data_IF_775056202163
#
_entry.id   IF_775056202163
#
_cell.length_a   1.000
_cell.length_b   1.000
_cell.length_c   1.000
_cell.angle_alpha   90.00
_cell.angle_beta   90.00
_cell.angle_gamma   90.00
#
_symmetry.space_group_name_H-M   'P 1'
#
loop_
_entity.id
_entity.type
_entity.pdbx_description
1 polymer ?
#
# COMPACT_ATOMS: atom_id res chain seq x y z
N UNK A 1 37.99 -36.34 67.31
CA UNK A 1 38.68 -35.19 68.17
C UNK A 1 39.36 -34.59 67.44
N UNK A 2 39.57 -33.42 67.00
CA UNK A 2 38.90 -32.20 67.25
C UNK A 2 39.19 -31.27 65.93
N UNK A 3 38.36 -30.39 65.67
CA UNK A 3 37.76 -28.98 65.53
C UNK A 3 38.37 -28.04 64.78
N UNK A 4 37.67 -27.88 63.70
CA UNK A 4 37.78 -26.45 62.98
C UNK A 4 38.06 -25.40 63.60
N UNK A 5 38.42 -24.41 63.63
CA UNK A 5 37.65 -23.39 63.61
C UNK A 5 37.64 -22.32 61.96
N UNK A 6 36.37 -21.98 62.00
CA UNK A 6 35.73 -21.07 61.47
C UNK A 6 36.13 -19.55 61.79
N UNK A 7 36.19 -18.57 60.20
CA UNK A 7 35.70 -17.48 60.73
C UNK A 7 35.05 -17.21 59.34
N UNK A 8 33.90 -16.33 59.62
CA UNK A 8 32.74 -15.88 59.04
C UNK A 8 33.37 -14.47 58.47
N UNK A 9 32.89 -14.05 57.06
CA UNK A 9 32.98 -12.83 56.39
C UNK A 9 31.43 -12.65 56.51
N UNK A 10 30.60 -11.67 57.03
CA UNK A 10 29.38 -11.04 56.54
C UNK A 10 29.09 -10.17 55.56
N UNK A 11 28.41 -10.81 54.24
CA UNK A 11 28.21 -10.08 53.53
C UNK A 11 27.11 -9.51 53.13
N UNK A 12 26.62 -8.06 53.38
CA UNK A 12 25.56 -7.08 53.46
C UNK A 12 25.23 -7.37 51.71
N UNK A 13 23.83 -7.49 52.21
CA UNK A 13 23.17 -7.47 51.00
C UNK A 13 23.18 -6.03 50.08
N UNK A 14 23.29 -6.10 49.10
CA UNK A 14 23.73 -4.96 47.92
C UNK A 14 21.83 -4.11 47.96
N UNK A 15 21.82 -3.05 48.23
CA UNK A 15 20.49 -2.31 47.99
C UNK A 15 20.05 -1.83 46.77
N UNK A 16 20.64 -3.02 45.66
CA UNK A 16 20.08 -2.74 44.08
C UNK A 16 18.90 -3.96 43.83
N UNK A 17 18.69 -4.59 44.44
CA UNK A 17 16.95 -5.96 43.86
C UNK A 17 15.80 -4.93 44.46
N UNK A 18 15.87 -3.55 44.95
CA UNK A 18 14.12 -2.99 45.35
C UNK A 18 13.72 -2.13 44.58
N UNK A 19 14.63 -1.65 43.63
CA UNK A 19 13.86 -0.46 42.67
C UNK A 19 13.28 -1.13 41.77
N UNK A 20 13.19 -3.02 40.66
CA UNK A 20 12.87 -3.42 39.93
C UNK A 20 11.47 -3.72 39.97
N UNK A 21 11.10 -4.43 41.39
CA UNK A 21 9.96 -4.74 41.24
C UNK A 21 8.67 -3.58 41.39
N UNK A 22 9.12 -2.11 41.43
CA UNK A 22 8.25 -1.88 41.69
C UNK A 22 7.64 -1.04 40.60
N UNK A 23 8.32 -1.25 39.16
CA UNK A 23 7.48 -0.78 37.88
C UNK A 23 6.93 -1.54 37.10
N UNK A 24 7.33 -3.18 37.68
CA UNK A 24 6.36 -3.88 36.80
C UNK A 24 4.85 -4.28 37.22
N UNK A 25 4.70 -3.90 38.99
CA UNK A 25 3.41 -3.62 38.73
C UNK A 25 2.26 -2.43 38.48
N UNK A 26 2.70 -1.45 38.13
CA UNK A 26 2.22 -0.31 37.34
C UNK A 26 2.27 -0.62 35.92
N UNK A 27 3.06 -1.49 35.26
CA UNK A 27 2.63 -1.80 33.84
C UNK A 27 1.81 -2.74 33.56
N UNK A 28 1.53 -3.93 34.17
CA UNK A 28 0.51 -5.09 34.64
C UNK A 28 -0.48 -4.29 34.78
N UNK A 29 -0.81 -3.25 35.40
CA UNK A 29 -2.35 -2.62 35.87
C UNK A 29 -2.47 -1.76 34.80
N UNK A 30 -1.74 -0.95 33.78
CA UNK A 30 -2.29 -0.60 32.65
C UNK A 30 -2.55 -0.99 31.58
N UNK A 31 -1.89 -2.64 31.10
CA UNK A 31 -2.17 -3.27 30.10
C UNK A 31 -3.89 -4.08 30.16
N UNK A 32 -3.87 -4.65 32.06
CA UNK A 32 -4.95 -4.92 32.28
C UNK A 32 -6.42 -4.09 31.93
N UNK A 33 -5.70 -2.60 32.35
CA UNK A 33 -6.77 -1.74 31.72
C UNK A 33 -6.99 -1.30 30.71
N UNK A 34 -6.19 -1.49 29.72
CA UNK A 34 -6.15 -1.61 28.08
C UNK A 34 -6.69 -2.37 27.44
N UNK A 35 -6.64 -3.64 28.39
CA UNK A 35 -7.12 -5.17 28.08
C UNK A 35 -8.60 -4.95 28.09
N UNK A 36 -9.30 -4.68 29.24
CA UNK A 36 -10.59 -4.52 29.79
C UNK A 36 -11.58 -3.54 28.86
N UNK A 37 -10.68 -2.21 28.46
CA UNK A 37 -11.19 -1.63 27.68
C UNK A 37 -11.27 -2.21 25.70
N UNK A 38 -10.44 -2.74 25.82
CA UNK A 38 -10.66 -3.94 24.38
C UNK A 38 -11.65 -4.86 24.51
N UNK A 39 -11.69 -5.34 25.20
CA UNK A 39 -12.51 -6.49 25.65
C UNK A 39 -14.00 -5.55 25.67
N UNK A 40 -14.45 -4.90 26.53
CA UNK A 40 -15.67 -4.21 26.38
C UNK A 40 -15.84 -3.63 25.06
N UNK A 41 -14.70 -3.15 24.29
CA UNK A 41 -15.38 -3.07 23.05
C UNK A 41 -15.03 -3.58 22.03
N UNK A 42 -14.66 -5.38 22.32
CA UNK A 42 -14.73 -6.41 21.20
C UNK A 42 -16.37 -7.22 22.06
N UNK A 43 -16.60 -7.18 23.19
CA UNK A 43 -17.72 -8.31 23.25
C UNK A 43 -19.06 -7.80 22.56
N UNK A 44 -19.16 -6.79 22.49
CA UNK A 44 -20.11 -6.29 21.26
C UNK A 44 -20.22 -6.85 19.92
N UNK A 45 -20.49 -7.35 18.72
CA UNK A 45 -19.99 -7.25 17.15
C UNK A 45 -21.44 -5.81 16.84
N UNK A 46 -21.00 -4.73 17.55
CA UNK A 46 -21.27 -3.30 16.87
C UNK A 46 -20.72 -3.21 15.96
N UNK A 47 -20.95 -2.46 14.55
CA UNK A 47 -20.04 -1.73 14.12
C UNK A 47 -19.60 -0.72 14.37
N UNK A 48 -18.05 -0.80 14.25
CA UNK A 48 -17.10 0.17 14.75
C UNK A 48 -17.43 1.71 14.75
N UNK A 49 -18.41 2.23 14.78
CA UNK A 49 -18.31 3.51 14.17
C UNK A 49 -17.30 4.55 13.95
N UNK A 50 -16.55 4.42 13.75
CA UNK A 50 -14.75 4.93 13.00
C UNK A 50 -15.48 6.33 12.67
N UNK A 51 -16.44 7.01 12.89
CA UNK A 51 -16.40 8.11 12.56
C UNK A 51 -17.19 8.90 13.73
N UNK A 52 -16.49 9.75 14.25
CA UNK A 52 -17.11 10.68 15.15
C UNK A 52 -18.37 11.39 14.47
N UNK A 53 -19.53 11.68 15.62
CA UNK A 53 -20.58 12.30 15.36
C UNK A 53 -20.45 13.87 14.59
N UNK A 54 -19.65 14.36 15.34
CA UNK A 54 -19.00 15.71 14.49
C UNK A 54 -18.65 15.36 13.14
N UNK A 55 -17.82 14.49 12.89
CA UNK A 55 -17.59 14.33 11.03
C UNK A 55 -18.64 14.09 10.45
N UNK A 56 -19.97 13.01 10.96
CA UNK A 56 -21.05 12.99 10.12
C UNK A 56 -22.42 14.04 10.37
N UNK A 57 -22.05 15.14 11.10
CA UNK A 57 -22.60 16.32 10.88
C UNK A 57 -22.15 16.97 10.20
N UNK A 58 -20.54 17.33 10.47
CA UNK A 58 -20.14 18.12 8.96
C UNK A 58 -20.06 17.44 7.60
N UNK A 59 -20.43 16.77 7.03
CA UNK A 59 -20.82 15.57 6.13
C UNK A 59 -22.80 16.18 5.56
N UNK A 60 -22.91 16.10 6.29
CA UNK A 60 -24.85 16.24 6.45
C UNK A 60 -25.09 18.23 6.09
N UNK A 61 -23.83 19.04 6.70
CA UNK A 61 -24.50 20.17 6.27
C UNK A 61 -23.87 21.01 4.95
N UNK A 62 -24.08 21.13 4.22
CA UNK A 62 -23.81 21.60 2.73
C UNK A 62 -24.20 23.31 2.36
N UNK A 63 -24.07 24.06 1.63
CA UNK A 63 -25.07 24.95 1.02
C UNK A 63 -26.73 25.01 0.79
N UNK A 64 -26.61 23.84 0.50
CA UNK A 64 -28.21 23.72 0.57
C UNK A 64 -28.86 23.85 2.21
N UNK A 65 -28.48 23.44 3.09
CA UNK A 65 -28.79 22.95 4.44
C UNK A 65 -29.18 24.32 5.42
N UNK A 66 -30.28 24.90 5.55
CA UNK A 66 -30.91 25.61 6.52
C UNK A 66 -29.64 25.59 7.77
N UNK A 67 -29.11 27.31 7.71
CA UNK A 67 -28.23 27.46 8.81
C UNK A 67 -26.81 26.81 8.63
N UNK A 68 -26.43 26.50 7.42
CA UNK A 68 -25.14 26.00 7.47
C UNK A 68 -24.33 27.12 7.59
N UNK A 69 -24.50 28.55 7.15
CA UNK A 69 -23.67 29.43 6.97
C UNK A 69 -22.97 29.51 9.03
N UNK A 70 -24.18 29.48 9.52
CA UNK A 70 -23.74 29.61 11.45
C UNK A 70 -23.43 28.62 11.49
N UNK A 71 -23.93 27.74 11.06
CA UNK A 71 -22.86 26.10 11.22
C UNK A 71 -21.34 26.25 11.04
N UNK A 72 -21.29 26.55 9.66
CA UNK A 72 -19.55 26.82 9.64
C UNK A 72 -18.74 28.01 9.84
N UNK A 73 -19.50 28.98 10.64
CA UNK A 73 -19.46 29.92 11.15
C UNK A 73 -18.48 29.53 12.42
N UNK A 74 -19.18 29.06 13.35
CA UNK A 74 -18.64 28.23 14.40
C UNK A 74 -17.55 27.34 14.73
N UNK A 75 -17.57 26.62 13.35
CA UNK A 75 -16.92 25.54 13.35
C UNK A 75 -14.91 26.06 12.73
N UNK A 76 -15.25 26.95 11.83
CA UNK A 76 -13.93 27.45 11.41
C UNK A 76 -13.61 28.32 12.46
N UNK A 77 -13.90 29.20 13.45
CA UNK A 77 -14.17 30.46 14.14
C UNK A 77 -12.88 29.54 14.97
N UNK A 78 -12.38 28.05 15.10
CA UNK A 78 -11.46 27.94 16.34
C UNK A 78 -9.86 27.51 14.97
N UNK A 79 -10.18 27.85 13.88
CA UNK A 79 -9.04 27.10 13.14
C UNK A 79 -8.55 28.91 11.95
N UNK A 80 -9.22 29.67 12.35
CA UNK A 80 -8.47 30.72 11.62
C UNK A 80 -7.59 31.00 10.83
N UNK A 81 -6.50 30.66 12.30
CA UNK A 81 -5.11 30.76 11.86
C UNK A 81 -4.76 29.78 10.89
N UNK A 82 -4.96 28.83 10.42
CA UNK A 82 -4.49 27.69 9.51
C UNK A 82 -5.39 27.92 8.30
N UNK A 83 -6.54 28.70 8.04
CA UNK A 83 -7.49 29.11 7.17
C UNK A 83 -6.80 29.21 5.68
N UNK A 84 -6.82 29.07 4.66
CA UNK A 84 -5.88 30.06 3.71
C UNK A 84 -6.37 31.38 3.70
N UNK A 85 -5.32 32.11 3.43
CA UNK A 85 -5.74 33.81 4.27
C UNK A 85 -6.93 34.28 3.35
N UNK A 86 -7.54 34.27 2.75
CA UNK A 86 -8.65 34.92 1.40
C UNK A 86 -9.92 34.12 2.13
N UNK A 87 -9.89 33.27 3.16
CA UNK A 87 -10.89 32.25 3.77
C UNK A 87 -10.78 32.68 4.96
N UNK A 88 -9.29 32.95 5.65
CA UNK A 88 -9.43 33.20 7.02
C UNK A 88 -9.51 34.83 7.32
N UNK A 89 -9.50 35.64 5.88
CA UNK A 89 -10.06 36.95 6.64
C UNK A 89 -11.45 37.04 5.73
N UNK A 90 -12.24 36.27 5.66
CA UNK A 90 -13.85 36.25 5.72
C UNK A 90 -14.29 35.75 6.92
N UNK A 91 -13.80 34.59 7.31
CA UNK A 91 -14.02 34.32 8.55
C UNK A 91 -13.88 35.33 9.84
N UNK A 92 -12.80 35.94 9.40
CA UNK A 92 -12.06 36.88 11.02
C UNK A 92 -13.01 37.99 10.67
N UNK A 93 -13.60 38.70 9.75
CA UNK A 93 -14.42 39.69 9.32
C UNK A 93 -16.04 39.48 9.74
N UNK A 94 -16.22 37.85 9.57
CA UNK A 94 -17.91 37.99 9.75
C UNK A 94 -18.02 37.44 11.26
N UNK A 95 -16.92 37.01 12.13
CA UNK A 95 -16.07 37.04 13.36
C UNK A 95 -16.84 38.44 14.21
N UNK A 96 -15.94 39.59 13.66
CA UNK A 96 -15.62 40.60 14.34
C UNK A 96 -16.98 41.38 14.28
N UNK A 97 -17.56 41.56 12.55
CA UNK A 97 -18.03 42.79 12.09
C UNK A 97 -19.82 42.16 12.52
N UNK A 98 -19.61 41.03 12.53
CA UNK A 98 -21.33 40.11 12.53
C UNK A 98 -22.33 40.07 11.14
N UNK A 99 -21.49 40.59 10.05
CA UNK A 99 -22.28 40.80 8.54
C UNK A 99 -21.86 39.17 8.00
N UNK A 100 -23.05 38.50 7.49
CA UNK A 100 -22.92 37.68 6.83
C UNK A 100 -22.18 37.29 5.34
N UNK A 101 -21.32 36.72 5.52
CA UNK A 101 -20.39 36.33 4.00
C UNK A 101 -21.40 36.47 2.76
N UNK A 102 -21.53 37.45 1.70
CA UNK A 102 -22.23 37.40 0.45
C UNK A 102 -21.31 37.78 -0.20
N UNK A 103 -22.41 37.41 -1.47
CA UNK A 103 -21.95 37.39 -2.92
C UNK A 103 -20.69 36.56 -3.12
N UNK A 104 -19.76 37.40 -3.81
CA UNK A 104 -18.25 36.51 -3.78
C UNK A 104 -17.86 35.92 -2.72
N UNK A 105 -18.05 36.62 -1.56
CA UNK A 105 -17.08 35.65 -0.09
C UNK A 105 -17.75 34.74 0.48
N UNK A 106 -19.42 34.27 0.15
CA UNK A 106 -20.27 33.19 0.02
C UNK A 106 -19.75 32.50 -0.93
N UNK A 107 -19.33 32.59 -1.71
CA UNK A 107 -19.07 31.21 -3.12
C UNK A 107 -17.25 31.09 -2.55
N UNK A 108 -17.08 31.77 -2.85
CA UNK A 108 -15.21 31.44 -1.63
C UNK A 108 -15.36 30.01 -0.49
N UNK A 109 -16.01 30.83 0.30
CA UNK A 109 -16.51 30.19 1.67
C UNK A 109 -17.35 28.65 0.79
N UNK A 110 -18.27 28.71 0.38
CA UNK A 110 -18.58 27.57 0.01
C UNK A 110 -17.52 26.20 -0.80
N UNK A 111 -16.90 27.28 -1.90
CA UNK A 111 -15.74 26.46 -3.00
C UNK A 111 -15.19 25.58 -1.21
N UNK A 112 -14.63 26.11 -0.18
CA UNK A 112 -13.92 25.56 0.33
C UNK A 112 -14.46 24.72 1.42
N UNK A 113 -15.55 24.86 1.92
CA UNK A 113 -16.39 23.68 2.41
C UNK A 113 -16.79 22.70 1.65
N UNK A 114 -16.97 22.88 0.11
CA UNK A 114 -17.24 21.80 -0.12
C UNK A 114 -15.80 20.68 -0.44
N UNK A 115 -15.08 21.45 -0.77
CA UNK A 115 -13.66 20.77 -0.87
C UNK A 115 -12.97 20.09 0.49
N UNK A 116 -13.09 20.78 1.46
CA UNK A 116 -13.16 20.29 2.78
C UNK A 116 -14.10 18.98 3.07
N UNK A 117 -15.43 18.62 2.25
CA UNK A 117 -16.16 17.98 2.73
C UNK A 117 -15.85 16.97 1.77
N UNK A 118 -15.18 17.25 0.83
CA UNK A 118 -14.72 15.76 -0.08
C UNK A 118 -13.67 15.36 0.49
N UNK A 119 -13.22 15.76 1.00
CA UNK A 119 -11.58 15.92 1.55
C UNK A 119 -11.69 14.67 2.47
N UNK A 120 -12.95 15.23 3.74
CA UNK A 120 -13.02 14.49 4.96
C UNK A 120 -14.04 13.10 4.19
N UNK A 121 -14.32 13.22 3.47
CA UNK A 121 -15.43 12.21 3.17
C UNK A 121 -14.20 10.66 2.55
N UNK A 122 -13.31 11.52 1.50
CA UNK A 122 -12.04 10.26 1.84
C UNK A 122 -11.20 9.98 2.74
N UNK A 123 -11.18 10.86 3.62
CA UNK A 123 -10.17 10.21 4.95
C UNK A 123 -11.48 9.24 5.67
N UNK A 124 -12.87 9.29 5.42
CA UNK A 124 -13.39 8.34 6.22
C UNK A 124 -13.78 7.27 5.38
N UNK A 125 -13.71 7.26 4.02
CA UNK A 125 -13.72 5.56 3.70
C UNK A 125 -11.93 4.97 3.69
N UNK A 126 -11.06 5.75 3.96
CA UNK A 126 -9.70 5.01 3.80
C UNK A 126 -9.80 4.28 5.93
N UNK A 127 -10.67 5.59 6.38
CA UNK A 127 -11.04 4.93 7.99
C UNK A 127 -11.40 3.44 7.69
N UNK A 128 -12.48 3.55 7.03
CA UNK A 128 -13.57 2.27 6.45
C UNK A 128 -12.74 1.36 5.93
N UNK A 129 -11.75 1.48 5.12
CA UNK A 129 -11.09 0.25 4.85
C UNK A 129 -10.18 -0.16 5.96
N UNK A 130 -9.28 0.57 6.78
CA UNK A 130 -8.12 -0.10 7.44
C UNK A 130 -9.18 -0.39 8.69
N UNK A 131 -10.26 -0.52 9.06
CA UNK A 131 -11.11 -0.74 9.98
C UNK A 131 -11.59 -2.02 9.35
N UNK A 132 -11.98 -2.38 8.65
CA UNK A 132 -12.71 -3.16 7.60
C UNK A 132 -11.32 -4.53 8.17
N UNK A 133 -10.18 -3.91 6.76
CA UNK A 133 -8.99 -4.72 7.67
C UNK A 133 -8.59 -5.30 9.16
N UNK A 134 -8.73 -4.60 9.90
CA UNK A 134 -8.67 -4.76 11.57
C UNK A 134 -9.50 -6.04 12.06
N UNK A 135 -10.73 -6.05 11.52
CA UNK A 135 -12.27 -6.90 11.80
C UNK A 135 -11.49 -8.01 10.85
N UNK A 136 -11.15 -8.31 9.55
CA UNK A 136 -10.70 -9.40 8.61
C UNK A 136 -9.44 -10.23 9.78
N UNK A 137 -8.84 -9.15 10.11
CA UNK A 137 -7.55 -9.64 10.75
C UNK A 137 -7.71 -10.47 12.20
N UNK A 138 -8.41 -9.57 13.03
CA UNK A 138 -9.21 -10.36 13.99
C UNK A 138 -10.07 -11.53 13.54
N UNK A 139 -10.69 -11.67 12.87
CA UNK A 139 -11.34 -12.79 12.14
C UNK A 139 -10.46 -14.27 11.97
N UNK A 140 -9.50 -13.39 11.05
CA UNK A 140 -8.78 -14.71 10.43
C UNK A 140 -7.73 -15.58 11.72
N UNK A 141 -7.39 -14.81 12.92
CA UNK A 141 -6.94 -14.75 14.63
C UNK A 141 -7.64 -15.62 15.03
N UNK A 142 -8.68 -15.90 14.74
CA UNK A 142 -10.04 -16.69 15.60
C UNK A 142 -10.63 -18.04 14.34
N UNK A 143 -9.79 -17.71 13.40
CA UNK A 143 -9.81 -19.08 12.64
C UNK A 143 -11.53 -18.92 11.88
N UNK A 144 -12.25 -17.55 11.95
CA UNK A 144 -13.36 -17.42 11.25
C UNK A 144 -13.45 -16.84 9.89
N UNK A 145 -13.62 -17.76 9.12
CA UNK A 145 -13.68 -17.80 7.70
C UNK A 145 -15.04 -17.42 7.32
N UNK A 146 -14.96 -16.05 6.43
CA UNK A 146 -16.28 -15.52 5.22
C UNK A 146 -16.64 -16.15 4.54
N UNK A 147 -18.14 -16.18 4.64
CA UNK A 147 -18.78 -16.25 4.03
C UNK A 147 -19.13 -15.97 2.40
N UNK A 148 -18.14 -15.14 1.80
CA UNK A 148 -18.14 -14.39 0.80
C UNK A 148 -18.47 -15.41 -0.50
N UNK A 149 -19.48 -15.22 -1.59
CA UNK A 149 -19.75 -15.80 -2.25
C UNK A 149 -19.04 -15.11 -3.31
N UNK A 150 -17.51 -14.69 -2.93
CA UNK A 150 -17.11 -14.83 -4.49
C UNK A 150 -15.87 -15.68 -5.01
N UNK A 151 -15.81 -15.72 -6.37
CA UNK A 151 -14.83 -16.62 -6.97
C UNK A 151 -13.47 -16.63 -6.69
N UNK A 152 -13.06 -17.40 -5.66
CA UNK A 152 -11.73 -17.65 -4.90
C UNK A 152 -11.16 -19.17 -5.66
N UNK A 153 -10.28 -18.55 -5.95
CA UNK A 153 -8.96 -20.18 -5.95
C UNK A 153 -9.03 -20.95 -5.00
N UNK A 154 -9.21 -22.29 -4.59
CA UNK A 154 -8.96 -22.90 -3.44
C UNK A 154 -7.60 -23.66 -3.77
N UNK A 155 -6.70 -23.27 -2.54
CA UNK A 155 -5.49 -23.72 -2.64
C UNK A 155 -5.35 -24.99 -1.41
N UNK A 156 -4.48 -25.61 -1.83
CA UNK A 156 -3.96 -27.28 -1.29
C UNK A 156 -2.60 -26.96 -0.81
N UNK A 157 -2.53 -27.83 0.38
CA UNK A 157 -1.18 -28.52 0.68
C UNK A 157 -1.19 -29.27 0.48
N UNK A 158 0.22 -29.96 -0.16
CA UNK A 158 1.15 -31.12 0.02
C UNK A 158 2.04 -30.92 1.08
N UNK A 159 1.74 -31.79 2.15
CA UNK A 159 2.65 -32.02 3.33
C UNK A 159 3.74 -32.43 2.94
N UNK A 160 4.01 -33.77 2.04
CA UNK A 160 5.10 -34.12 1.53
C UNK A 160 6.15 -33.40 1.01
N UNK A 161 5.85 -32.47 0.13
CA UNK A 161 6.99 -31.49 -0.27
C UNK A 161 6.54 -30.18 -0.01
N UNK A 162 6.14 -30.24 1.02
CA UNK A 162 6.10 -28.26 1.59
C UNK A 162 5.12 -27.63 0.71
N UNK A 163 4.32 -28.09 -0.52
CA UNK A 163 4.47 -27.38 -1.34
C UNK A 163 2.58 -26.68 -1.23
N UNK A 164 2.23 -25.56 -1.63
CA UNK A 164 1.51 -25.20 -2.11
C UNK A 164 0.37 -25.03 -3.75
N UNK A 165 -0.66 -25.83 -4.07
CA UNK A 165 -1.23 -25.68 -5.27
C UNK A 165 -2.46 -25.62 -5.33
N UNK A 166 -3.33 -25.14 -6.65
CA UNK A 166 -4.15 -25.08 -7.04
C UNK A 166 -4.55 -26.10 -8.39
N UNK A 167 -6.16 -26.43 -8.50
CA UNK A 167 -6.54 -26.85 -9.88
C UNK A 167 -6.69 -26.20 -10.51
N UNK A 168 -5.92 -25.64 -11.63
CA UNK A 168 -7.04 -24.45 -13.05
C UNK A 168 -7.22 -25.59 -14.49
N UNK A 169 -8.64 -24.87 -14.74
CA UNK A 169 -9.19 -26.27 -15.37
C UNK A 169 -8.61 -27.66 -15.00
N UNK A 170 -8.72 -28.39 -13.85
CA UNK A 170 -8.63 -29.52 -13.67
C UNK A 170 -7.36 -30.44 -13.55
N UNK A 171 -6.13 -29.37 -13.95
CA UNK A 171 -4.68 -29.30 -14.04
C UNK A 171 -3.99 -29.32 -12.62
N UNK A 172 -3.42 -29.50 -12.38
CA UNK A 172 -2.72 -29.53 -10.71
C UNK A 172 -1.74 -28.33 -11.03
N UNK A 173 -1.58 -26.96 -10.74
CA UNK A 173 -0.40 -26.05 -10.46
C UNK A 173 0.13 -25.35 -9.37
N UNK A 174 1.11 -25.74 -9.35
CA UNK A 174 2.43 -25.06 -7.89
C UNK A 174 2.24 -23.79 -8.15
N UNK A 175 1.66 -23.31 -6.90
CA UNK A 175 1.40 -21.76 -6.35
C UNK A 175 2.41 -21.36 -5.24
N UNK A 176 3.36 -20.00 -5.35
CA UNK A 176 3.62 -19.10 -4.17
C UNK A 176 2.82 -18.72 -3.37
N UNK A 177 4.24 -17.88 -2.80
CA UNK A 177 3.82 -16.52 -2.35
C UNK A 177 3.70 -15.66 -3.02
N UNK A 178 4.63 -15.17 -4.39
CA UNK A 178 4.65 -14.75 -5.12
C UNK A 178 3.35 -14.42 -5.86
N UNK A 179 2.72 -15.68 -6.76
CA UNK A 179 1.45 -15.74 -7.11
C UNK A 179 0.47 -15.69 -6.28
N UNK A 180 0.20 -15.70 -5.06
CA UNK A 180 -0.58 -15.01 -4.35
C UNK A 180 -0.95 -13.28 -4.25
N UNK A 181 0.02 -12.95 -4.39
CA UNK A 181 0.34 -11.66 -4.03
C UNK A 181 0.36 -10.53 -5.87
N UNK A 182 1.05 -11.47 -6.69
CA UNK A 182 0.63 -10.84 -8.11
C UNK A 182 -0.34 -11.04 -9.14
N UNK A 183 -0.82 -11.73 -8.91
CA UNK A 183 -2.22 -12.55 -9.01
C UNK A 183 -3.42 -11.96 -8.65
N UNK A 184 -3.53 -10.77 -7.40
CA UNK A 184 -4.10 -9.99 -7.06
C UNK A 184 -4.37 -8.64 -8.16
N UNK A 185 -3.00 -8.33 -8.70
CA UNK A 185 -3.15 -7.36 -10.09
C UNK A 185 -4.49 -7.92 -10.97
N UNK A 186 -4.38 -8.69 -11.19
CA UNK A 186 -4.99 -9.81 -12.18
C UNK A 186 -6.53 -10.15 -11.99
N UNK A 187 -6.74 -9.72 -10.94
CA UNK A 187 -8.68 -9.79 -9.90
C UNK A 187 -8.66 -11.64 -10.01
N UNK A 188 -7.49 -11.95 -9.38
CA UNK A 188 -7.90 -13.90 -9.13
C UNK A 188 -7.19 -13.24 -7.67
N UNK A 189 -8.20 -14.42 -7.20
CA UNK A 189 -7.90 -14.11 -5.45
C UNK A 189 -7.84 -15.24 -4.99
N UNK A 190 -7.52 -16.03 -4.41
CA UNK A 190 -7.26 -17.30 -3.59
C UNK A 190 -7.49 -17.81 -2.02
N UNK A 191 -7.98 -18.61 -1.82
CA UNK A 191 -8.35 -18.55 -0.77
C UNK A 191 -8.01 -20.70 -0.04
N UNK A 192 -7.18 -20.91 1.05
CA UNK A 192 -6.80 -22.09 1.46
C UNK A 192 -8.04 -22.90 1.59
N UNK A 193 -7.85 -24.44 1.60
CA UNK A 193 -8.73 -25.18 1.65
C UNK A 193 -8.75 -25.33 2.92
N UNK A 194 -9.70 -26.61 4.04
CA UNK A 194 -9.61 -26.51 4.92
C UNK A 194 -8.77 -27.11 5.59
N UNK A 195 -7.68 -28.23 4.38
CA UNK A 195 -6.90 -29.23 4.62
C UNK A 195 -5.15 -28.57 4.92
N UNK A 196 -5.09 -27.27 4.64
CA UNK A 196 -4.15 -26.18 4.57
C UNK A 196 -3.77 -26.27 6.14
N UNK A 197 -2.27 -26.69 6.16
CA UNK A 197 -2.20 -26.38 7.78
C UNK A 197 -2.25 -24.34 8.50
N UNK A 198 -2.27 -24.98 9.66
CA UNK A 198 -3.23 -23.15 10.14
C UNK A 198 -1.98 -22.18 10.04
N UNK A 199 -0.82 -22.40 10.36
CA UNK A 199 0.35 -21.31 10.11
C UNK A 199 0.46 -20.76 8.62
N UNK A 200 0.05 -21.84 7.52
CA UNK A 200 -0.14 -21.91 6.28
C UNK A 200 -1.38 -20.67 5.78
N UNK A 201 -2.69 -21.18 6.34
CA UNK A 201 -3.68 -20.92 6.14
C UNK A 201 -3.57 -19.34 6.55
N UNK A 202 -3.29 -18.80 8.06
CA UNK A 202 -3.42 -17.48 8.69
C UNK A 202 -2.33 -16.86 7.63
N UNK A 203 -1.03 -17.39 7.56
CA UNK A 203 -0.40 -16.15 6.86
C UNK A 203 -0.93 -16.13 5.45
N UNK A 204 -1.64 -16.86 4.61
CA UNK A 204 -1.80 -16.49 3.45
C UNK A 204 -3.38 -15.93 3.45
N UNK A 205 -4.27 -15.88 4.55
CA UNK A 205 -5.42 -15.45 4.69
C UNK A 205 -4.87 -13.66 4.99
N UNK A 206 -4.16 -13.86 5.45
CA UNK A 206 -3.27 -12.05 6.45
C UNK A 206 -2.98 -11.65 5.06
N UNK A 207 -2.18 -12.31 3.90
CA UNK A 207 -1.49 -11.78 3.31
C UNK A 207 -2.33 -11.13 1.95
N UNK A 208 -3.55 -11.89 2.06
CA UNK A 208 -4.34 -11.55 0.90
C UNK A 208 -5.50 -10.25 1.40
N UNK A 209 -5.69 -10.45 2.62
CA UNK A 209 -6.23 -9.24 3.30
C UNK A 209 -5.33 -8.24 3.02
N UNK A 210 -4.23 -7.85 3.70
CA UNK A 210 -3.61 -6.65 3.68
C UNK A 210 -3.48 -6.31 2.04
N UNK A 211 -3.48 -7.06 1.42
CA UNK A 211 -2.94 -6.85 -0.23
C UNK A 211 -4.53 -5.89 -0.90
N UNK A 212 -5.42 -6.46 -0.43
CA UNK A 212 -7.07 -5.88 -1.05
C UNK A 212 -7.24 -4.72 0.15
N UNK A 213 -7.09 -4.96 1.16
CA UNK A 213 -7.27 -3.63 2.01
C UNK A 213 -5.69 -2.21 1.47
N UNK A 214 -4.81 -2.72 0.95
CA UNK A 214 -3.98 -2.01 0.29
C UNK A 214 -4.33 -1.15 -0.73
N UNK A 215 -4.54 -2.22 -1.80
CA UNK A 215 -5.18 -1.61 -3.24
C UNK A 215 -6.60 -1.18 -2.94
N UNK A 216 -7.76 -1.08 -1.93
CA UNK A 216 -8.59 -0.10 -1.72
C UNK A 216 -7.92 1.06 -1.29
N UNK A 217 -7.32 0.97 -0.78
CA UNK A 217 -6.91 2.45 0.34
C UNK A 217 -6.15 3.42 -0.80
N UNK A 218 -5.65 2.35 -2.04
CA UNK A 218 -4.19 3.24 -3.26
C UNK A 218 -5.82 3.90 -4.13
N UNK A 219 -7.12 3.23 -4.07
CA UNK A 219 -8.15 3.55 -5.04
C UNK A 219 -8.74 4.82 -4.84
N UNK A 220 -8.95 4.69 -3.13
CA UNK A 220 -9.57 5.58 -2.57
C UNK A 220 -9.23 6.80 -3.18
N UNK A 221 -7.42 6.87 -2.33
CA UNK A 221 -6.29 8.02 -2.90
C UNK A 221 -6.24 8.51 -4.64
N UNK A 222 -6.37 7.51 -5.14
CA UNK A 222 -6.39 8.02 -6.31
C UNK A 222 -7.70 8.88 -6.92
N UNK A 223 -8.85 8.71 -6.57
CA UNK A 223 -10.03 9.01 -6.48
C UNK A 223 -10.08 10.53 -5.87
N UNK A 224 -9.58 10.66 -4.65
CA UNK A 224 -9.46 11.81 -4.12
C UNK A 224 -8.16 12.97 -4.52
N UNK A 225 -7.54 12.26 -5.21
CA UNK A 225 -6.21 13.03 -6.54
C UNK A 225 -7.76 13.36 -7.32
N UNK A 226 -7.99 12.55 -8.23
CA UNK A 226 -9.05 12.95 -8.75
C UNK A 226 -10.16 13.96 -9.05
N UNK A 227 -10.71 13.76 -7.68
CA UNK A 227 -11.66 14.96 -7.12
C UNK A 227 -11.26 16.09 -6.79
N UNK A 228 -10.24 16.15 -5.92
CA UNK A 228 -9.88 17.30 -5.21
C UNK A 228 -8.59 18.31 -5.99
N UNK A 229 -7.64 17.29 -6.47
CA UNK A 229 -6.64 17.68 -7.04
C UNK A 229 -6.97 17.89 -8.73
N UNK A 230 -8.01 17.37 -9.01
CA UNK A 230 -8.20 17.26 -10.78
C UNK A 230 -7.00 16.70 -11.28
N UNK A 231 -6.51 15.78 -10.73
CA UNK A 231 -5.65 14.86 -11.72
C UNK A 231 -6.29 13.67 -12.23
N UNK A 232 -6.19 13.32 -13.63
CA UNK A 232 -6.78 12.32 -14.41
C UNK A 232 -6.33 11.23 -13.39
N UNK A 233 -7.10 10.05 -13.42
CA UNK A 233 -7.23 8.12 -12.83
C UNK A 233 -6.11 7.95 -13.49
N UNK A 234 -4.97 7.02 -13.34
CA UNK A 234 -4.12 6.51 -13.04
C UNK A 234 -4.26 5.54 -14.14
N UNK A 235 -3.48 5.02 -15.50
CA UNK A 235 -3.82 3.78 -15.54
C UNK A 235 -3.33 2.47 -14.90
N UNK A 236 -3.05 2.48 -13.99
CA UNK A 236 -2.68 1.57 -12.98
C UNK A 236 -4.28 1.04 -12.18
N UNK A 237 -5.29 2.05 -12.67
CA UNK A 237 -6.22 1.72 -12.06
C UNK A 237 -7.23 0.89 -12.71
N UNK A 238 -6.85 0.19 -13.87
CA UNK A 238 -7.18 -0.04 -14.94
C UNK A 238 -7.91 -2.07 -14.76
N UNK A 239 -9.41 -2.17 -14.11
CA UNK A 239 -9.53 -3.47 -13.92
C UNK A 239 -10.06 -4.15 -15.21
N UNK A 240 -9.31 -6.13 -14.58
CA UNK A 240 -9.25 -6.60 -15.81
C UNK A 240 -10.17 -6.98 -16.79
N UNK A 241 -11.65 -6.64 -16.31
CA UNK A 241 -12.90 -6.25 -17.26
C UNK A 241 -12.75 -5.16 -17.91
N UNK A 242 -12.45 -4.42 -17.94
CA UNK A 242 -12.01 -2.71 -18.38
C UNK A 242 -10.96 -3.21 -19.58
N UNK A 243 -10.08 -3.67 -19.59
CA UNK A 243 -9.05 -4.26 -20.32
C UNK A 243 -9.67 -5.27 -21.48
N UNK A 244 -10.06 -5.77 -21.05
CA UNK A 244 -10.97 -7.10 -21.74
C UNK A 244 -11.76 -6.63 -23.04
N UNK A 245 -12.36 -5.71 -22.59
CA UNK A 245 -13.56 -5.19 -23.64
C UNK A 245 -13.20 -3.86 -24.15
N UNK A 246 -11.69 -3.22 -23.72
CA UNK A 246 -10.99 -2.76 -24.74
C UNK A 246 -10.55 -3.18 -25.77
N UNK A 247 -9.98 -4.60 -25.51
CA UNK A 247 -9.60 -5.12 -26.31
C UNK A 247 -9.76 -4.97 -27.45
N UNK A 248 -10.76 -5.74 -27.55
CA UNK A 248 -11.91 -5.74 -28.59
C UNK A 248 -12.50 -4.06 -29.55
N UNK A 249 -11.98 -3.45 -28.84
CA UNK A 249 -12.35 -1.79 -29.61
C UNK A 249 -11.38 -0.92 -30.05
N UNK A 250 -10.03 -0.70 -29.79
CA UNK A 250 -9.69 -0.19 -29.09
C UNK A 250 -7.80 -0.57 -29.69
N UNK A 251 -7.21 0.61 -30.56
CA UNK A 251 -5.46 0.52 -30.47
C UNK A 251 -4.87 1.52 -28.87
N UNK A 252 -4.42 1.02 -28.51
CA UNK A 252 -3.43 1.51 -27.36
C UNK A 252 -3.42 1.28 -26.19
N UNK A 253 -4.43 -0.21 -25.91
CA UNK A 253 -4.49 -0.47 -24.05
C UNK A 253 -3.01 -1.44 -23.46
N UNK A 254 -2.50 -1.54 -25.01
CA UNK A 254 -0.79 -2.83 -25.00
C UNK A 254 0.08 -2.16 -23.73
N UNK A 255 0.54 -0.45 -23.64
CA UNK A 255 0.94 0.12 -22.88
C UNK A 255 0.70 -0.39 -21.44
N UNK A 256 -0.67 -0.52 -20.66
CA UNK A 256 -0.99 -0.38 -19.41
C UNK A 256 -1.41 -2.15 -19.03
N UNK A 257 -1.35 -2.94 -20.51
CA UNK A 257 -1.40 -4.34 -20.51
C UNK A 257 0.17 -4.76 -19.88
N UNK A 258 1.32 -4.09 -20.39
CA UNK A 258 2.43 -4.40 -20.45
C UNK A 258 2.82 -4.25 -18.83
N UNK A 259 2.59 -2.51 -18.45
CA UNK A 259 2.81 -2.36 -17.13
C UNK A 259 2.73 -3.44 -16.32
N UNK A 260 1.49 -3.77 -16.30
CA UNK A 260 0.62 -4.78 -15.21
C UNK A 260 1.67 -6.11 -15.15
N UNK A 261 1.94 -6.43 -16.40
CA UNK A 261 1.95 -7.88 -16.84
C UNK A 261 4.01 -7.47 -15.74
N UNK A 262 4.72 -6.53 -16.44
CA UNK A 262 5.85 -6.48 -16.05
C UNK A 262 5.75 -6.65 -14.19
N UNK A 263 4.49 -5.37 -13.78
CA UNK A 263 5.09 -5.40 -12.32
C UNK A 263 4.51 -6.99 -11.95
N UNK A 264 3.48 -7.56 -12.04
CA UNK A 264 3.22 -9.56 -11.89
C UNK A 264 4.60 -10.09 -11.54
N UNK A 265 5.13 -10.19 -12.55
CA UNK A 265 6.40 -10.16 -12.77
C UNK A 265 7.15 -9.99 -12.01
N UNK A 266 7.71 -8.81 -11.51
CA UNK A 266 8.77 -8.26 -10.30
C UNK A 266 8.15 -8.52 -9.04
N UNK A 267 6.69 -8.66 -9.01
CA UNK A 267 6.03 -9.34 -7.34
C UNK A 267 6.75 -10.30 -7.44
N UNK A 268 6.35 -11.20 -7.99
CA UNK A 268 6.66 -12.68 -8.38
C UNK A 268 8.28 -12.73 -7.75
N UNK A 269 9.28 -12.38 -8.67
CA UNK A 269 10.49 -12.00 -8.40
C UNK A 269 11.04 -11.76 -6.36
N UNK A 270 10.55 -10.72 -6.21
CA UNK A 270 10.52 -9.98 -4.83
C UNK A 270 10.13 -11.09 -4.04
N UNK A 271 9.34 -11.77 -4.01
CA UNK A 271 8.64 -12.89 -3.04
C UNK A 271 9.42 -14.56 -3.18
N UNK A 272 10.06 -14.55 -4.64
CA UNK A 272 10.74 -15.81 -4.70
C UNK A 272 11.89 -15.73 -4.10
N UNK A 273 12.17 -14.30 -4.31
CA UNK A 273 13.69 -14.37 -3.57
C UNK A 273 14.01 -13.07 -2.66
N UNK A 274 13.96 -13.15 -1.42
CA UNK A 274 14.37 -12.31 -0.17
C UNK A 274 15.30 -11.26 0.07
N UNK A 275 16.50 -12.08 -0.82
CA UNK A 275 17.72 -11.64 -0.72
C UNK A 275 17.84 -10.63 -1.66
N UNK A 276 17.31 -10.07 -2.78
CA UNK A 276 17.28 -9.20 -3.62
C UNK A 276 16.75 -8.16 -3.04
N UNK A 277 15.85 -7.74 -1.96
CA UNK A 277 15.84 -7.09 -1.33
C UNK A 277 14.30 -5.76 -2.58
N UNK A 278 14.26 -6.64 -3.60
CA UNK A 278 13.39 -6.00 -4.16
C UNK A 278 11.61 -6.13 -3.36
N UNK A 279 10.95 -4.96 -4.09
CA UNK A 279 9.39 -4.46 -3.85
C UNK A 279 9.02 -3.33 -4.95
N UNK A 280 7.84 -4.11 -5.32
CA UNK A 280 6.86 -2.96 -6.04
C UNK A 280 5.74 -2.45 -5.55
N UNK A 281 6.02 -1.45 -5.92
CA UNK A 281 4.97 -0.43 -5.16
C UNK A 281 4.13 0.43 -6.47
N UNK A 282 3.18 0.33 -6.78
CA UNK A 282 2.11 1.14 -7.14
C UNK A 282 2.42 2.94 -7.40
N UNK A 283 2.23 3.27 -8.69
CA UNK A 283 2.03 4.87 -8.59
C UNK A 283 0.60 5.28 -8.31
N UNK A 284 0.37 6.57 -7.50
CA UNK A 284 -0.88 7.40 -7.86
C UNK A 284 -1.09 7.71 -9.13
N UNK A 285 -2.14 8.61 -9.13
CA UNK A 285 -2.48 9.21 -10.41
C UNK A 285 -1.57 10.44 -10.47
N UNK A 286 -0.77 11.14 -9.92
CA UNK A 286 0.02 12.34 -9.77
C UNK A 286 0.97 11.79 -10.08
N UNK A 287 1.58 10.58 -9.57
CA UNK A 287 2.89 10.00 -10.31
C UNK A 287 2.39 9.33 -11.57
N UNK A 288 1.77 8.66 -11.82
CA UNK A 288 1.35 8.36 -13.12
C UNK A 288 1.66 9.41 -14.47
N UNK A 289 0.56 10.28 -13.93
CA UNK A 289 0.34 11.53 -14.77
C UNK A 289 1.16 12.82 -14.98
N UNK A 290 1.61 13.11 -13.61
CA UNK A 290 2.42 14.99 -13.72
C UNK A 290 3.65 14.01 -13.56
N UNK A 291 4.50 13.05 -12.90
CA UNK A 291 5.75 12.50 -13.49
C UNK A 291 6.14 11.47 -13.85
N UNK A 292 5.50 11.01 -14.85
CA UNK A 292 5.64 9.84 -15.64
C UNK A 292 5.88 8.98 -15.35
N UNK A 293 5.88 8.15 -14.03
CA UNK A 293 6.74 6.46 -13.71
C UNK A 293 5.40 5.69 -13.21
N UNK A 294 5.35 4.77 -14.22
CA UNK A 294 4.18 3.60 -13.82
C UNK A 294 4.29 3.04 -12.72
N UNK A 295 4.87 2.57 -12.19
CA UNK A 295 5.48 2.09 -10.48
C UNK A 295 6.82 2.40 -10.38
N UNK A 296 6.77 1.64 -9.08
CA UNK A 296 8.52 1.78 -8.74
C UNK A 296 8.68 0.35 -7.78
N UNK A 297 9.90 0.37 -8.06
CA UNK A 297 10.90 -0.42 -7.30
C UNK A 297 11.55 -0.16 -6.50
N UNK A 298 12.15 -0.70 -5.40
CA UNK A 298 12.57 -0.23 -4.12
C UNK A 298 13.39 -1.30 -4.00
N UNK A 299 14.53 -1.16 -3.84
CA UNK A 299 16.10 -2.18 -3.05
C UNK A 299 15.87 -1.74 -1.92
N UNK A 300 15.63 -2.79 -1.22
CA UNK A 300 16.17 -2.27 0.21
C UNK A 300 17.21 -3.75 0.62
N UNK A 301 18.16 -3.38 1.22
CA UNK A 301 19.43 -4.62 1.57
C UNK A 301 18.70 -4.58 2.99
N UNK A 302 18.50 -5.78 3.39
CA UNK A 302 18.04 -6.13 4.37
C UNK A 302 19.51 -6.84 5.43
N UNK A 303 19.43 -5.55 6.06
CA UNK A 303 20.16 -5.97 7.38
C UNK A 303 19.45 -6.86 8.57
N UNK A 304 20.04 -8.15 8.77
CA UNK A 304 19.07 -8.47 10.10
C UNK A 304 19.71 -8.31 10.73
N UNK A 305 19.01 -7.52 12.31
CA UNK A 305 19.52 -7.11 13.00
C UNK A 305 18.18 -5.83 13.45
N UNK A 306 18.17 -6.02 14.62
CA UNK A 306 17.74 -4.56 15.18
C UNK A 306 19.06 -3.28 15.35
N UNK A 307 19.14 -2.74 14.48
CA UNK A 307 19.88 -1.78 14.61
C UNK A 307 20.17 -1.02 15.72
N UNK A 308 20.61 -1.27 16.84
CA UNK A 308 21.24 -0.93 18.30
C UNK A 308 21.90 0.46 17.51
N UNK A 309 20.89 2.00 17.43
CA UNK A 309 21.80 2.73 17.29
C UNK A 309 23.55 2.79 17.91
N UNK A 310 24.52 2.87 16.53
CA UNK A 310 26.10 2.95 16.76
C UNK A 310 27.11 1.88 16.27
N UNK A 311 26.36 0.38 16.30
CA UNK A 311 27.65 -0.16 15.69
C UNK A 311 27.78 -0.53 13.84
N UNK A 312 26.43 -0.86 13.03
CA UNK A 312 26.38 -1.71 12.31
C UNK A 312 26.81 -0.76 10.94
N UNK A 313 25.64 0.28 10.78
CA UNK A 313 25.49 1.67 9.75
C UNK A 313 24.37 2.85 10.29
N UNK A 314 25.35 3.51 10.54
CA UNK A 314 24.80 5.16 10.29
C UNK A 314 23.07 5.44 9.69
N UNK A 315 22.31 5.58 10.29
CA UNK A 315 20.85 5.69 10.07
C UNK A 315 21.27 6.66 8.50
N UNK A 316 21.46 7.46 8.77
CA UNK A 316 22.23 8.15 7.37
C UNK A 316 22.95 7.65 6.10
N UNK A 317 23.42 6.05 6.22
CA UNK A 317 23.77 4.95 5.22
C UNK A 317 22.59 4.36 4.87
N UNK A 318 22.06 3.42 5.91
CA UNK A 318 21.27 2.76 5.72
C UNK A 318 20.05 3.22 5.10
N UNK A 319 19.82 4.54 4.95
CA UNK A 319 18.68 5.20 4.54
C UNK A 319 19.26 5.71 2.76
N UNK A 320 20.61 6.01 2.91
CA UNK A 320 21.39 5.96 1.81
C UNK A 320 21.60 4.42 0.30
N UNK A 321 21.47 3.16 1.25
CA UNK A 321 21.52 2.15 0.72
C UNK A 321 20.26 1.54 0.35
N UNK A 322 18.69 2.33 0.44
CA UNK A 322 17.81 2.04 0.31
C UNK A 322 17.11 2.85 -1.05
N UNK A 323 17.68 2.23 -2.37
CA UNK A 323 17.71 2.88 -3.53
C UNK A 323 15.87 2.65 -3.96
N UNK A 324 15.48 3.75 -4.46
CA UNK A 324 14.17 3.87 -4.96
C UNK A 324 13.94 4.29 -6.25
N UNK A 325 13.61 3.45 -7.18
CA UNK A 325 13.50 3.64 -8.79
C UNK A 325 11.93 3.99 -9.15
N UNK A 326 11.72 4.89 -10.11
CA UNK A 326 10.43 5.34 -10.54
C UNK A 326 11.11 4.72 -11.89
N UNK A 327 9.82 3.77 -12.44
CA UNK A 327 9.83 2.65 -13.96
C UNK A 327 9.04 3.40 -14.83
N UNK A 328 9.69 3.82 -15.81
CA UNK A 328 8.41 4.23 -17.33
C UNK A 328 8.82 3.29 -18.17
N UNK A 329 7.68 2.92 -18.04
CA UNK A 329 7.71 1.70 -19.68
C UNK A 329 7.65 2.73 -21.23
N UNK A 330 8.05 2.27 -22.00
CA UNK A 330 7.82 2.80 -23.96
C UNK A 330 7.82 1.23 -24.38
N UNK A 331 6.78 1.76 -25.58
CA UNK A 331 7.05 0.58 -26.62
C UNK A 331 7.54 0.88 -27.67
N UNK A 332 7.80 2.76 -27.66
CA UNK A 332 8.37 3.39 -29.28
C UNK A 332 9.89 3.47 -29.46
N UNK A 333 10.42 3.67 -30.21
CA UNK A 333 12.07 4.31 -30.57
C UNK A 333 12.35 5.33 -30.27
N UNK A 334 11.27 6.23 -29.98
CA UNK A 334 11.33 7.63 -30.07
C UNK A 334 12.45 8.32 -28.27
N UNK A 335 13.17 7.12 -27.72
CA UNK A 335 13.66 7.69 -26.87
C UNK A 335 14.20 8.99 -26.58
N UNK A 336 14.43 9.48 -27.26
CA UNK A 336 15.07 11.15 -27.49
C UNK A 336 14.11 12.11 -26.67
N UNK A 337 13.03 12.19 -27.20
CA UNK A 337 11.85 13.02 -26.20
C UNK A 337 11.42 12.57 -25.10
N UNK A 338 11.49 11.37 -24.57
CA UNK A 338 11.04 10.40 -23.53
C UNK A 338 12.40 10.71 -22.45
N UNK A 339 13.51 10.94 -22.67
CA UNK A 339 14.53 11.66 -21.83
C UNK A 339 14.29 12.74 -21.18
N UNK A 340 13.68 13.99 -22.48
CA UNK A 340 13.49 15.20 -21.78
C UNK A 340 12.29 15.32 -20.95
N UNK A 341 11.23 14.06 -20.93
CA UNK A 341 10.03 14.38 -20.25
C UNK A 341 10.67 13.71 -19.01
N UNK A 342 11.83 12.56 -18.61
CA UNK A 342 12.47 12.06 -17.19
C UNK A 342 13.07 13.36 -16.71
N UNK A 343 13.74 13.89 -17.86
CA UNK A 343 14.51 15.45 -17.00
C UNK A 343 13.72 16.10 -15.96
N UNK A 344 12.45 16.63 -16.89
CA UNK A 344 11.59 17.98 -16.64
C UNK A 344 11.02 16.95 -15.20
N UNK A 345 10.81 15.62 -14.92
CA UNK A 345 9.86 14.88 -13.84
C UNK A 345 11.32 15.07 -13.22
N UNK A 346 11.90 14.58 -13.18
CA UNK A 346 13.29 14.46 -11.69
C UNK A 346 13.40 16.04 -11.52
N UNK A 347 12.65 17.56 -12.04
CA UNK A 347 12.93 18.77 -11.55
C UNK A 347 11.77 18.52 -10.99
N UNK A 348 10.53 18.18 -11.04
CA UNK A 348 8.81 17.89 -10.42
C UNK A 348 9.15 17.11 -9.25
N UNK A 349 10.33 16.56 -9.06
CA UNK A 349 10.40 15.61 -7.69
C UNK A 349 10.74 16.25 -6.69
N UNK A 350 11.29 17.28 -6.63
CA UNK A 350 11.64 18.56 -6.00
C UNK A 350 11.02 19.53 -5.70
N UNK A 351 9.97 19.52 -5.87
CA UNK A 351 9.15 20.75 -5.99
C UNK A 351 8.02 19.98 -4.70
N UNK A 352 7.92 20.93 -3.62
CA UNK A 352 7.28 21.02 -2.38
C UNK A 352 5.93 20.68 -2.32
N UNK A 353 5.47 21.43 -3.55
CA UNK A 353 3.64 21.03 -4.04
C UNK A 353 3.43 19.71 -4.24
N UNK A 354 4.41 19.24 -4.72
CA UNK A 354 3.88 17.88 -5.76
C UNK A 354 4.26 17.10 -4.28
N UNK A 355 5.32 17.40 -3.83
CA UNK A 355 5.83 16.35 -2.67
C UNK A 355 4.87 15.92 -1.47
N UNK A 356 3.82 16.50 -1.35
CA UNK A 356 2.83 16.10 -0.16
C UNK A 356 1.75 15.41 -0.77
N UNK A 357 1.92 14.86 -1.99
CA UNK A 357 1.21 13.61 -2.48
C UNK A 357 2.12 12.44 -2.80
N UNK A 358 3.45 13.02 -3.13
CA UNK A 358 4.06 11.49 -3.55
C UNK A 358 4.07 10.63 -2.50
N UNK A 359 3.89 9.70 -2.36
CA UNK A 359 3.83 8.50 -1.49
C UNK A 359 5.04 8.13 -0.93
N UNK A 360 5.94 8.10 -1.72
CA UNK A 360 7.59 8.09 -1.44
C UNK A 360 8.19 8.85 -2.48
N UNK A 361 9.41 9.29 -2.35
CA UNK A 361 9.90 10.43 -3.60
C UNK A 361 10.72 8.83 -3.90
N UNK A 362 11.37 9.38 -5.18
CA UNK A 362 12.37 7.88 -5.59
C UNK A 362 13.51 8.59 -6.19
N UNK A 363 14.57 7.88 -5.90
CA UNK A 363 16.04 8.69 -6.37
C UNK A 363 16.34 9.19 -8.03
N UNK A 364 15.41 8.14 -8.75
CA UNK A 364 15.92 8.38 -9.94
C UNK A 364 14.64 7.70 -10.90
N UNK A 365 14.61 7.96 -11.92
CA UNK A 365 13.10 7.30 -13.30
C UNK A 365 14.30 7.18 -14.29
N UNK A 366 13.80 5.28 -14.33
CA UNK A 366 14.41 4.39 -15.47
C UNK A 366 13.64 4.44 -16.58
N UNK A 367 13.74 4.35 -17.49
CA UNK A 367 13.31 4.34 -19.15
C UNK A 367 13.47 2.88 -19.55
N UNK A 368 12.62 1.76 -19.34
CA UNK A 368 12.37 0.24 -19.93
C UNK A 368 11.72 0.41 -21.15
N UNK A 369 12.61 0.72 -22.22
CA UNK A 369 12.38 0.25 -23.56
C UNK A 369 11.95 -1.40 -23.88
N UNK A 370 11.12 -2.34 -23.87
CA UNK A 370 11.17 -3.39 -24.10
C UNK A 370 10.15 -3.26 -25.54
N UNK A 371 10.87 -4.46 -26.63
CA UNK A 371 9.88 -4.20 -27.86
C UNK A 371 8.80 -4.87 -27.70
N UNK A 372 7.36 -4.38 -27.26
CA UNK A 372 6.49 -5.03 -26.78
C UNK A 372 5.45 -5.59 -27.83
N UNK A 373 5.91 -6.31 -29.07
CA UNK A 373 4.37 -6.72 -30.01
C UNK A 373 3.74 -7.69 -29.69
N UNK A 374 4.42 -8.28 -28.09
CA UNK A 374 3.51 -9.72 -27.87
C UNK A 374 2.62 -9.59 -26.51
N UNK A 375 2.58 -8.34 -25.87
CA UNK A 375 2.01 -8.71 -24.57
C UNK A 375 0.40 -8.47 -24.98
N UNK A 376 -0.07 -8.11 -26.01
CA UNK A 376 -1.72 -7.89 -26.62
C UNK A 376 -1.64 -9.96 -26.23
N UNK A 377 -0.80 -10.71 -27.25
CA UNK A 377 -1.24 -11.97 -27.38
C UNK A 377 -1.20 -13.07 -26.37
N UNK A 378 -0.15 -12.32 -25.59
CA UNK A 378 -0.32 -13.35 -23.85
C UNK A 378 -1.56 -13.10 -23.17
N UNK A 379 -2.06 -11.59 -23.56
CA UNK A 379 -3.14 -10.99 -22.50
C UNK A 379 -4.38 -12.00 -22.75
N UNK A 380 -4.34 -11.97 -24.66
CA UNK A 380 -5.52 -12.91 -25.03
C UNK A 380 -5.52 -14.04 -25.04
N UNK A 381 -4.07 -14.92 -24.99
CA UNK A 381 -4.19 -16.18 -24.64
C UNK A 381 -4.42 -16.67 -23.31
N UNK A 382 -4.26 -15.39 -21.93
CA UNK A 382 -4.32 -15.80 -20.65
C UNK A 382 -6.08 -15.86 -20.84
N UNK A 383 -6.66 -14.92 -21.51
CA UNK A 383 -8.07 -15.11 -21.23
C UNK A 383 -8.98 -15.78 -21.86
N UNK A 384 -8.47 -16.34 -23.02
CA UNK A 384 -8.73 -17.57 -23.95
C UNK A 384 -8.51 -19.41 -22.64
N UNK A 385 -7.40 -19.37 -22.02
CA UNK A 385 -7.27 -20.30 -21.25
C UNK A 385 -7.93 -19.98 -19.87
N UNK A 386 -9.57 -18.95 -20.01
CA UNK A 386 -10.06 -18.60 -18.63
C UNK A 386 -9.36 -18.51 -17.47
N UNK A 387 -8.15 -17.33 -18.07
CA UNK A 387 -8.04 -16.40 -16.73
C UNK A 387 -6.77 -17.57 -15.95
N UNK A 388 -5.75 -18.45 -16.34
CA UNK A 388 -5.01 -19.26 -15.13
C UNK A 388 -4.10 -18.09 -14.18
N UNK A 389 -3.56 -19.07 -13.21
CA UNK A 389 -3.35 -18.31 -12.25
C UNK A 389 -1.65 -17.96 -12.52
N UNK A 390 -1.30 -17.04 -12.40
CA UNK A 390 -0.12 -17.00 -12.78
C UNK A 390 0.47 -15.75 -13.77
N UNK A 391 -0.78 -14.88 -14.29
CA UNK A 391 -1.51 -14.14 -15.73
C UNK A 391 -1.07 -14.16 -16.18
N UNK A 392 -1.45 -12.80 -17.24
CA UNK A 392 -0.36 -12.99 -18.79
C UNK A 392 0.79 -13.35 -18.93
N UNK A 393 1.88 -12.83 -17.70
CA UNK A 393 3.07 -12.84 -17.37
C UNK A 393 4.01 -14.43 -17.52
N UNK A 394 2.89 -14.73 -17.39
CA UNK A 394 3.51 -16.44 -17.23
C UNK A 394 4.08 -16.53 -18.67
N UNK A 395 3.34 -16.51 -19.53
CA UNK A 395 3.56 -16.20 -21.43
C UNK A 395 5.14 -15.85 -21.46
N UNK A 396 5.62 -14.82 -20.61
CA UNK A 396 6.96 -14.13 -21.00
C UNK A 396 7.83 -16.14 -21.34
N UNK A 397 8.58 -15.52 -22.15
CA UNK A 397 9.96 -16.14 -22.74
C UNK A 397 10.83 -15.85 -21.68
N UNK A 398 11.71 -16.90 -21.35
CA UNK A 398 13.20 -16.60 -20.53
C UNK A 398 14.06 -15.72 -20.89
N UNK A 399 14.23 -15.33 -22.29
CA UNK A 399 14.89 -14.08 -22.85
C UNK A 399 13.92 -12.84 -22.24
N UNK A 400 12.59 -12.91 -22.41
CA UNK A 400 11.87 -11.55 -21.88
C UNK A 400 11.79 -11.51 -20.38
N UNK A 401 11.80 -12.20 -19.96
CA UNK A 401 12.15 -12.29 -18.16
C UNK A 401 13.45 -11.77 -17.79
N UNK A 402 14.64 -12.67 -18.38
CA UNK A 402 15.71 -12.07 -18.34
C UNK A 402 16.58 -10.54 -18.81
N UNK A 403 15.92 -10.59 -19.68
CA UNK A 403 16.13 -8.68 -20.19
C UNK A 403 14.95 -7.61 -19.54
N UNK A 404 13.61 -7.92 -19.06
CA UNK A 404 13.16 -6.68 -18.34
C UNK A 404 13.55 -6.70 -16.74
N UNK A 405 14.50 -7.74 -16.22
CA UNK A 405 15.02 -8.18 -14.98
C UNK A 405 16.22 -7.24 -15.08
N UNK A 406 17.20 -7.64 -16.05
CA UNK A 406 18.41 -7.21 -16.72
C UNK A 406 17.96 -5.01 -16.61
N UNK A 407 17.51 -5.15 -17.36
CA UNK A 407 17.06 -3.47 -17.58
C UNK A 407 16.90 -3.11 -16.31
N UNK A 408 16.25 -3.48 -14.92
CA UNK A 408 15.31 -2.99 -14.08
C UNK A 408 16.64 -2.93 -12.80
N UNK A 409 17.79 -3.80 -12.77
CA UNK A 409 18.32 -4.15 -12.02
C UNK A 409 19.81 -3.64 -11.95
N UNK A 410 20.19 -3.21 -13.65
CA UNK A 410 21.21 -2.83 -14.14
C UNK A 410 22.13 -1.91 -13.73
N UNK A 411 21.24 -0.83 -13.37
CA UNK A 411 21.79 0.18 -11.92
C UNK A 411 21.50 0.30 -10.55
N UNK A 412 20.87 -0.68 -10.44
CA UNK A 412 20.33 -1.08 -8.54
C UNK A 412 21.34 -2.13 -8.11
N UNK A 413 21.48 -3.43 -8.95
CA UNK A 413 21.75 -4.80 -8.60
C UNK A 413 22.92 -5.26 -8.91
N UNK A 414 23.75 -5.73 -9.29
CA UNK A 414 25.25 -6.14 -9.58
C UNK A 414 24.79 -8.03 -9.95
N UNK A 415 23.75 -8.03 -10.68
CA UNK A 415 22.94 -9.22 -11.12
C UNK A 415 24.18 -10.39 -11.81
N UNK A 416 24.72 -11.87 -11.56
CA UNK A 416 25.42 -12.38 -12.90
C UNK A 416 24.34 -12.54 -13.93
N UNK A 417 24.31 -12.98 -15.37
CA UNK A 417 23.67 -13.39 -15.97
C UNK A 417 22.73 -14.63 -15.41
N UNK A 418 24.21 -15.53 -15.01
CA UNK A 418 23.64 -16.86 -13.78
C UNK A 418 22.50 -16.48 -13.04
N UNK A 419 23.02 -15.85 -12.19
CA UNK A 419 21.56 -15.45 -11.28
C UNK A 419 20.98 -14.92 -11.27
N UNK A 420 20.70 -14.13 -12.63
CA UNK A 420 19.34 -13.71 -13.45
C UNK A 420 18.39 -14.69 -13.72
N UNK A 421 19.56 -16.39 -14.08
CA UNK A 421 18.53 -16.79 -14.79
C UNK A 421 18.26 -18.16 -13.84
N UNK A 422 18.49 -17.89 -12.61
CA UNK A 422 18.51 -18.59 -11.53
C UNK A 422 16.64 -18.23 -10.75
N UNK A 423 16.96 -16.76 -10.76
CA UNK A 423 15.74 -16.14 -11.03
C UNK A 423 14.73 -15.99 -11.20
N UNK A 424 15.08 -16.57 -12.26
CA UNK A 424 13.98 -16.55 -13.08
C UNK A 424 13.11 -17.58 -13.71
N UNK A 425 13.83 -19.15 -13.26
CA UNK A 425 13.06 -20.45 -13.23
C UNK A 425 12.26 -20.42 -12.35
#
# INVERSE_FOLDING_TARGET
>A
MQEQPSTDIKESPQESDLLILGEEKDLQNTDKATDNINEQILGAGAPLYFTSERKKKDLRINSNTKGWLKYWKLRLAGEVDILPDEVGNIVKDWINTKHQPIGNEQSILSIYINRRLEVLNFQIQKQEAMAKLKSELQRIDNRKDSAEKFPYRKVFYDEAFGKMFTYDNGTEKEITWGDIVADGEWEIKYRPDDSVPDNIWRKMRKLSAVKEARRSVENIFNDELSAVEHVPQATTSWTVDYLEKKLKSFTGISGPIAEKMAQGFLIRIGYANSMTGLKVEHSNALEDTVLKYDFKVVFSERTRGVAVEGEEMPREEYVKAKRKLGIQFTTKSSVGKKIGQINEAKEKISDERLNRFIKKPVDDIILVSLPFGTYKQYFEKWISEGKPSGGPEQYFTKEEKIALLKKITENALNLSDKEMGELVQ
#
